data_IF_972516225653
#
_entry.id   IF_972516225653
#
_cell.length_a   1.000
_cell.length_b   1.000
_cell.length_c   1.000
_cell.angle_alpha   90.00
_cell.angle_beta   90.00
_cell.angle_gamma   90.00
#
_symmetry.space_group_name_H-M   'P 1'
#
loop_
_entity.id
_entity.type
_entity.pdbx_description
1 polymer ?
#
# COMPACT_ATOMS: atom_id res chain seq x y z
N UNK A 1 -52.60 53.68 -27.84
CA UNK A 1 -52.52 52.67 -27.30
C UNK A 1 -52.45 51.71 -27.90
N UNK A 2 -51.37 51.21 -28.01
CA UNK A 2 -51.45 49.40 -28.37
C UNK A 2 -50.17 48.78 -28.21
N UNK A 3 -50.12 47.89 -26.89
CA UNK A 3 -48.89 47.06 -26.11
C UNK A 3 -48.76 46.21 -27.26
N UNK A 4 -47.28 45.49 -26.83
CA UNK A 4 -46.61 44.89 -27.83
C UNK A 4 -45.58 44.27 -26.32
N UNK A 5 -45.84 42.54 -26.41
CA UNK A 5 -45.05 42.01 -25.33
C UNK A 5 -44.22 40.91 -26.04
N UNK A 6 -42.95 41.28 -25.44
CA UNK A 6 -42.15 40.47 -25.73
C UNK A 6 -41.63 39.02 -25.75
N UNK A 7 -42.08 37.82 -26.00
CA UNK A 7 -41.67 36.78 -25.47
C UNK A 7 -40.39 36.46 -24.65
N UNK A 8 -40.57 35.64 -23.99
CA UNK A 8 -38.98 35.44 -23.49
C UNK A 8 -38.99 33.78 -23.63
N UNK A 9 -37.78 33.63 -25.02
CA UNK A 9 -37.39 31.69 -24.69
C UNK A 9 -36.25 31.95 -24.11
N UNK A 10 -37.10 30.73 -22.79
CA UNK A 10 -36.30 29.92 -21.89
C UNK A 10 -35.18 28.85 -22.76
N UNK A 11 -34.22 29.54 -22.71
CA UNK A 11 -33.46 28.21 -23.22
C UNK A 11 -32.92 26.67 -22.93
N UNK A 12 -33.58 26.20 -22.69
CA UNK A 12 -33.07 24.65 -21.98
C UNK A 12 -31.77 24.48 -22.12
N UNK A 13 -30.90 24.36 -20.99
CA UNK A 13 -29.50 23.93 -21.02
C UNK A 13 -29.60 22.51 -20.90
N UNK A 14 -29.77 21.76 -22.49
CA UNK A 14 -28.71 20.33 -21.65
C UNK A 14 -28.02 20.10 -21.28
N UNK A 15 -27.55 19.49 -20.30
CA UNK A 15 -26.91 19.02 -19.12
C UNK A 15 -26.44 17.47 -19.79
N UNK A 16 -25.58 17.52 -20.59
CA UNK A 16 -25.14 15.62 -20.95
C UNK A 16 -24.25 15.75 -19.82
N UNK A 17 -24.59 14.14 -19.49
CA UNK A 17 -23.24 13.69 -18.39
C UNK A 17 -22.04 13.34 -18.80
N UNK A 18 -21.39 14.63 -18.47
CA UNK A 18 -19.74 14.31 -19.19
C UNK A 18 -19.49 13.02 -18.23
N UNK A 19 -19.72 12.14 -19.44
CA UNK A 19 -18.29 10.39 -19.34
C UNK A 19 -17.43 10.93 -18.91
N UNK A 20 -16.92 11.37 -18.05
CA UNK A 20 -15.32 11.46 -17.33
C UNK A 20 -14.41 10.13 -18.33
N UNK A 21 -13.59 10.50 -19.11
CA UNK A 21 -12.66 9.76 -20.25
C UNK A 21 -11.75 8.96 -19.47
N UNK A 22 -12.27 7.57 -19.37
CA UNK A 22 -11.19 6.51 -19.07
C UNK A 22 -10.13 6.53 -18.61
N UNK A 23 -9.15 6.43 -17.69
CA UNK A 23 -7.75 7.21 -17.42
C UNK A 23 -6.74 6.05 -18.71
N UNK A 24 -6.03 6.69 -19.50
CA UNK A 24 -5.14 5.80 -20.22
C UNK A 24 -3.96 4.78 -19.71
N UNK A 25 -4.15 3.88 -20.50
CA UNK A 25 -2.87 2.73 -20.22
C UNK A 25 -1.32 3.52 -19.75
N UNK A 26 -1.27 4.71 -21.05
CA UNK A 26 -0.35 5.40 -20.93
C UNK A 26 0.07 6.40 -19.98
N UNK A 27 -1.03 6.92 -19.43
CA UNK A 27 -0.57 8.26 -18.62
C UNK A 27 -0.88 7.56 -17.11
N UNK A 28 -1.11 6.16 -16.87
CA UNK A 28 -0.95 5.45 -15.59
C UNK A 28 0.06 4.45 -15.65
N UNK A 29 0.66 4.44 -16.43
CA UNK A 29 2.42 3.38 -17.09
C UNK A 29 2.93 5.07 -16.45
N UNK A 30 3.28 6.33 -16.57
CA UNK A 30 3.60 7.60 -16.29
C UNK A 30 3.66 7.82 -15.12
N UNK A 31 2.65 7.62 -14.56
CA UNK A 31 2.21 7.99 -13.22
C UNK A 31 3.53 6.26 -12.46
N UNK A 32 2.69 5.36 -11.85
CA UNK A 32 3.39 4.69 -11.54
C UNK A 32 4.96 4.70 -11.74
N UNK A 33 5.69 5.28 -12.88
CA UNK A 33 7.01 5.03 -12.51
C UNK A 33 7.37 6.63 -11.95
N UNK A 34 6.58 7.42 -12.09
CA UNK A 34 7.42 8.48 -11.24
C UNK A 34 6.68 8.68 -9.89
N UNK A 35 5.91 7.76 -9.73
CA UNK A 35 5.12 7.49 -8.00
C UNK A 35 6.53 6.04 -7.63
N UNK A 36 7.46 5.94 -8.38
CA UNK A 36 8.34 4.53 -7.88
C UNK A 36 7.14 3.30 -7.80
N UNK A 37 6.69 2.99 -8.16
CA UNK A 37 6.09 1.96 -7.76
C UNK A 37 6.90 0.25 -8.29
N UNK A 38 7.95 -0.08 -9.07
CA UNK A 38 8.45 -0.68 -9.29
C UNK A 38 9.24 -0.87 -8.07
N UNK A 39 9.81 0.09 -7.29
CA UNK A 39 10.85 0.48 -6.27
C UNK A 39 9.93 0.35 -5.06
N UNK A 40 8.58 0.29 -4.66
CA UNK A 40 7.86 -0.40 -3.67
C UNK A 40 7.77 -2.02 -3.66
N UNK A 41 7.94 -2.72 -4.90
CA UNK A 41 7.74 -4.14 -5.29
C UNK A 41 9.25 -4.90 -4.61
N UNK A 42 10.38 -3.70 -4.93
CA UNK A 42 11.63 -4.56 -4.48
C UNK A 42 11.89 -4.00 -2.36
N UNK A 43 11.24 -3.31 -2.19
CA UNK A 43 11.32 -3.03 -0.90
C UNK A 43 10.71 -3.76 -0.15
N UNK A 44 9.32 -4.54 -0.89
CA UNK A 44 8.75 -5.77 -0.23
C UNK A 44 9.00 -6.82 -0.41
N UNK A 45 9.97 -7.08 -1.20
CA UNK A 45 10.76 -8.14 -1.57
C UNK A 45 11.70 -8.65 -0.51
N UNK A 46 12.24 -7.10 0.14
CA UNK A 46 13.27 -7.35 1.07
C UNK A 46 12.38 -7.42 2.08
N UNK A 47 11.41 -6.72 2.46
CA UNK A 47 10.43 -6.98 3.83
C UNK A 47 10.30 -8.67 3.76
N UNK A 48 10.09 -9.47 3.14
CA UNK A 48 9.56 -10.49 2.97
C UNK A 48 11.07 -11.45 3.31
N UNK A 49 12.53 -11.17 2.47
CA UNK A 49 13.92 -11.75 3.24
C UNK A 49 14.26 -11.49 4.45
N UNK A 50 13.85 -10.58 4.97
CA UNK A 50 13.47 -10.16 6.25
C UNK A 50 12.95 -10.65 7.43
N UNK A 51 11.77 -11.23 6.83
CA UNK A 51 10.89 -11.57 7.99
C UNK A 51 10.93 -13.40 7.42
N UNK A 52 12.03 -13.77 6.52
CA UNK A 52 11.62 -15.27 6.59
C UNK A 52 12.98 -15.49 7.98
N UNK A 53 14.15 -14.40 7.69
CA UNK A 53 15.47 -14.20 8.35
C UNK A 53 14.85 -14.54 9.66
N UNK A 54 14.19 -13.58 10.13
CA UNK A 54 13.48 -13.70 11.54
C UNK A 54 12.85 -14.93 11.89
N UNK A 55 12.18 -15.21 10.90
CA UNK A 55 10.82 -16.55 11.19
C UNK A 55 11.81 -18.05 11.52
N UNK A 56 12.86 -18.22 10.89
CA UNK A 56 14.47 -18.88 10.92
C UNK A 56 14.68 -18.75 12.39
N UNK A 57 15.80 -17.04 12.87
CA UNK A 57 15.72 -17.07 13.99
C UNK A 57 15.09 -17.26 15.39
N UNK A 58 13.56 -17.04 14.91
CA UNK A 58 12.57 -17.60 16.07
C UNK A 58 12.70 -19.38 16.16
N UNK A 59 12.75 -20.47 15.42
CA UNK A 59 12.92 -21.43 14.93
C UNK A 59 14.00 -21.72 15.61
N UNK A 60 14.82 -21.70 15.37
CA UNK A 60 16.25 -22.19 16.14
C UNK A 60 16.59 -21.76 17.69
N UNK A 61 15.41 -21.07 18.00
CA UNK A 61 15.82 -19.72 19.39
C UNK A 61 17.32 -19.95 19.92
N UNK A 62 18.42 -19.54 18.53
CA UNK A 62 19.29 -19.52 18.78
C UNK A 62 20.24 -20.67 19.51
N UNK A 63 20.06 -22.12 19.32
CA UNK A 63 20.14 -23.08 19.26
C UNK A 63 20.84 -23.64 18.37
N UNK A 64 22.73 -24.17 18.80
CA UNK A 64 23.61 -24.65 17.37
C UNK A 64 22.63 -25.28 16.64
N UNK A 65 22.70 -25.20 15.46
CA UNK A 65 22.19 -25.62 13.87
C UNK A 65 23.30 -26.74 13.75
N UNK A 66 22.90 -28.10 13.24
CA UNK A 66 23.60 -28.95 12.82
C UNK A 66 24.13 -28.41 11.25
N UNK A 67 24.95 -29.60 10.45
CA UNK A 67 25.24 -29.25 8.84
C UNK A 67 24.01 -29.47 8.27
N UNK A 68 22.79 -30.51 8.72
CA UNK A 68 21.87 -30.94 7.71
C UNK A 68 20.51 -29.90 8.08
N UNK A 69 20.78 -28.95 9.55
CA UNK A 69 19.36 -28.10 9.46
C UNK A 69 19.98 -26.44 8.94
N UNK A 70 21.58 -26.26 8.64
CA UNK A 70 22.16 -25.15 7.91
C UNK A 70 21.62 -25.31 6.63
N UNK A 71 21.97 -26.67 6.06
CA UNK A 71 21.70 -26.83 4.73
C UNK A 71 20.26 -26.76 4.41
N UNK A 72 19.15 -27.23 5.51
CA UNK A 72 17.63 -26.72 5.09
C UNK A 72 17.07 -25.57 4.99
N UNK A 73 17.89 -24.39 6.27
CA UNK A 73 17.37 -22.98 6.15
C UNK A 73 18.41 -22.40 4.50
N UNK A 74 19.57 -22.96 4.35
CA UNK A 74 19.89 -22.20 3.10
C UNK A 74 19.04 -22.33 2.06
N UNK A 75 18.83 -24.61 1.39
CA UNK A 75 17.74 -24.31 0.69
C UNK A 75 15.90 -23.47 0.48
N UNK A 76 15.73 -23.25 1.62
CA UNK A 76 14.69 -22.97 1.97
C UNK A 76 14.36 -21.19 1.55
N UNK A 77 15.60 -20.86 2.04
CA UNK A 77 16.05 -18.96 1.36
C UNK A 77 16.28 -19.02 0.50
N UNK A 78 16.97 -19.75 -0.28
CA UNK A 78 16.82 -19.69 -1.78
C UNK A 78 15.68 -20.47 -2.78
N UNK A 79 14.68 -20.99 -1.99
CA UNK A 79 13.45 -21.05 -2.94
C UNK A 79 13.01 -20.20 -2.99
N UNK A 80 12.91 -19.66 -1.43
CA UNK A 80 11.97 -18.12 -1.45
C UNK A 80 12.16 -17.21 -2.57
N UNK A 81 14.08 -17.03 -2.54
CA UNK A 81 14.52 -16.04 -3.09
C UNK A 81 13.93 -16.20 -4.54
N UNK A 82 13.88 -17.46 -4.95
CA UNK A 82 13.20 -17.83 -6.45
C UNK A 82 12.04 -17.48 -6.85
N UNK A 83 11.53 -18.15 -5.74
CA UNK A 83 9.92 -17.84 -5.75
C UNK A 83 9.99 -16.13 -6.13
N UNK A 84 10.16 -15.23 -5.19
CA UNK A 84 9.88 -13.93 -5.31
C UNK A 84 10.58 -13.31 -6.52
N UNK A 85 11.79 -14.14 -7.32
CA UNK A 85 12.32 -13.21 -8.45
C UNK A 85 11.47 -14.54 -9.74
N UNK A 86 10.64 -15.07 -9.30
CA UNK A 86 9.93 -15.64 -10.64
C UNK A 86 8.34 -15.09 -10.92
N UNK A 87 7.82 -14.91 -9.68
CA UNK A 87 6.48 -14.52 -9.11
C UNK A 87 6.16 -13.23 -8.71
N UNK A 88 7.09 -12.75 -8.15
CA UNK A 88 6.45 -11.77 -7.62
C UNK A 88 7.60 -10.15 -8.06
N UNK A 89 7.36 -10.01 -9.42
CA UNK A 89 8.30 -9.13 -10.29
C UNK A 89 7.20 -7.87 -11.12
N UNK A 90 8.01 -6.70 -10.95
CA UNK A 90 6.89 -5.66 -11.33
C UNK A 90 6.70 -5.77 -13.10
N UNK A 91 7.27 -6.59 -13.94
CA UNK A 91 6.58 -7.11 -15.13
C UNK A 91 5.54 -8.13 -15.03
N UNK A 92 5.27 -8.73 -13.93
CA UNK A 92 4.02 -9.01 -13.79
C UNK A 92 2.96 -8.65 -13.19
N UNK A 93 3.57 -7.75 -12.36
CA UNK A 93 2.67 -6.77 -11.60
C UNK A 93 1.60 -5.62 -12.12
N UNK A 94 2.76 -5.27 -13.00
CA UNK A 94 2.60 -4.08 -13.60
C UNK A 94 1.06 -3.89 -14.77
N UNK A 95 0.84 -4.92 -15.33
CA UNK A 95 -0.25 -5.16 -16.27
C UNK A 95 -1.53 -5.19 -15.71
N UNK A 96 -1.61 -5.76 -14.27
CA UNK A 96 -2.47 -5.81 -13.41
C UNK A 96 -2.88 -4.42 -12.48
N UNK A 97 -1.83 -3.84 -12.32
CA UNK A 97 -1.87 -2.77 -11.55
C UNK A 97 -2.45 -1.44 -12.57
N UNK A 98 -2.41 -1.39 -13.78
CA UNK A 98 -2.90 -0.32 -14.73
C UNK A 98 -4.17 -0.79 -14.75
N UNK A 99 -4.30 -1.87 -14.89
CA UNK A 99 -5.96 -2.52 -15.32
C UNK A 99 -6.76 -1.78 -14.29
N UNK A 100 -6.37 -1.97 -12.61
CA UNK A 100 -7.09 -1.08 -12.20
C UNK A 100 -6.85 0.22 -11.46
N UNK A 101 -6.17 0.96 -12.24
CA UNK A 101 -6.13 2.56 -12.47
C UNK A 101 -6.49 3.00 -13.56
N UNK A 102 -7.12 2.30 -14.62
CA UNK A 102 -7.85 2.53 -15.78
C UNK A 102 -8.76 2.44 -15.60
N UNK A 103 -9.64 1.22 -14.52
CA UNK A 103 -11.13 0.67 -14.23
C UNK A 103 -11.22 2.50 -13.01
N UNK A 104 -10.61 2.41 -12.02
CA UNK A 104 -10.93 3.40 -10.94
C UNK A 104 -10.84 4.67 -11.36
N UNK A 105 -10.14 5.43 -12.17
CA UNK A 105 -9.70 7.05 -12.32
C UNK A 105 -9.82 7.03 -13.76
N UNK A 106 -10.33 8.63 -13.47
CA UNK A 106 -10.63 9.19 -15.16
C UNK A 106 -9.14 9.45 -15.33
N UNK A 107 -9.22 9.91 -16.88
CA UNK A 107 -7.90 10.51 -17.30
C UNK A 107 -7.71 12.12 -17.10
N UNK A 108 -9.04 13.02 -16.28
CA UNK A 108 -8.66 13.80 -15.57
C UNK A 108 -7.81 14.15 -14.19
N UNK A 109 -8.13 13.05 -13.53
CA UNK A 109 -7.49 13.26 -12.31
C UNK A 109 -6.21 12.38 -11.99
N UNK A 110 -5.93 11.26 -13.26
CA UNK A 110 -4.11 10.48 -13.40
C UNK A 110 -3.59 11.99 -13.92
N UNK A 111 -4.06 12.99 -14.63
CA UNK A 111 -3.23 14.01 -15.26
C UNK A 111 -3.16 15.15 -13.53
N UNK A 112 -4.37 15.31 -13.11
CA UNK A 112 -4.10 15.75 -12.10
C UNK A 112 -2.88 15.15 -10.67
N UNK A 113 -3.06 14.03 -10.90
CA UNK A 113 -2.02 13.43 -9.88
C UNK A 113 -0.46 13.44 -10.77
N UNK A 114 -0.06 13.07 -11.85
CA UNK A 114 0.45 13.48 -12.70
C UNK A 114 1.48 15.27 -12.38
N UNK A 115 0.77 15.93 -12.75
CA UNK A 115 1.05 17.27 -12.39
C UNK A 115 1.46 17.52 -11.23
N UNK A 116 0.73 16.91 -9.53
CA UNK A 116 1.45 17.00 -8.53
C UNK A 116 2.43 16.51 -8.44
N UNK A 117 2.64 14.92 -8.41
CA UNK A 117 3.85 14.60 -8.52
C UNK A 117 5.06 14.41 -9.08
N UNK A 118 4.80 15.50 -10.56
CA UNK A 118 6.39 16.06 -11.14
C UNK A 118 6.89 17.62 -10.31
N UNK A 119 5.89 17.98 -9.80
CA UNK A 119 6.19 19.39 -8.74
C UNK A 119 7.75 18.57 -7.58
N UNK A 120 8.68 19.59 -7.02
CA UNK A 120 9.57 19.47 -6.08
C UNK A 120 8.90 18.71 -4.51
N UNK A 121 7.50 19.11 -4.36
CA UNK A 121 6.66 18.73 -3.43
C UNK A 121 6.02 17.08 -3.29
N UNK A 122 5.62 16.80 -4.34
CA UNK A 122 5.25 15.54 -4.74
C UNK A 122 5.68 14.92 -4.73
N UNK A 123 7.31 15.55 -5.02
CA UNK A 123 8.91 14.21 -5.19
C UNK A 123 8.81 13.85 -4.14
N UNK A 124 9.08 14.93 -2.78
CA UNK A 124 9.08 14.82 -1.43
C UNK A 124 8.26 13.80 -0.98
N UNK A 125 6.67 14.01 -1.46
CA UNK A 125 5.93 13.27 -1.09
C UNK A 125 6.10 11.77 -1.03
N UNK A 126 6.64 11.32 -2.26
CA UNK A 126 6.68 9.38 -3.14
C UNK A 126 7.91 8.94 -2.23
N UNK A 127 9.07 10.44 -1.63
CA UNK A 127 10.23 9.51 -0.84
C UNK A 127 9.91 9.31 0.72
N UNK A 128 8.91 10.14 1.33
CA UNK A 128 8.73 10.72 2.79
C UNK A 128 8.01 9.80 3.02
N UNK A 129 6.57 9.93 2.49
CA UNK A 129 5.51 9.11 2.95
C UNK A 129 6.01 7.55 3.36
N UNK A 130 6.73 7.13 2.47
CA UNK A 130 7.16 5.47 2.98
C UNK A 130 7.79 5.67 4.15
N UNK A 131 8.63 6.35 4.28
CA UNK A 131 9.18 6.87 6.44
C UNK A 131 8.08 7.39 7.12
N UNK A 132 7.29 8.01 6.82
CA UNK A 132 6.16 8.09 7.97
C UNK A 132 5.40 7.41 8.43
N UNK A 133 4.84 6.30 7.02
CA UNK A 133 4.37 5.33 7.37
C UNK A 133 5.19 3.95 8.20
N UNK A 134 6.24 4.00 8.04
CA UNK A 134 7.26 3.25 9.15
C UNK A 134 7.61 3.70 10.59
N UNK A 135 7.64 4.91 11.03
CA UNK A 135 7.81 5.72 11.51
C UNK A 135 5.96 5.29 12.59
N UNK A 136 5.31 5.88 11.62
CA UNK A 136 3.87 6.03 12.27
C UNK A 136 3.72 4.45 12.72
N UNK A 137 4.06 3.27 12.21
CA UNK A 137 3.83 1.99 12.61
C UNK A 137 4.81 1.84 13.63
N UNK A 138 5.91 2.60 14.26
CA UNK A 138 6.94 1.93 14.95
C UNK A 138 6.20 2.74 16.82
N UNK A 139 5.83 4.11 16.34
CA UNK A 139 4.92 4.48 17.20
C UNK A 139 3.53 3.57 18.21
N UNK A 140 2.80 3.17 17.02
CA UNK A 140 1.91 2.49 17.52
C UNK A 140 2.51 1.10 18.15
N UNK A 141 3.43 0.33 17.91
CA UNK A 141 4.28 -0.58 18.67
C UNK A 141 4.31 -0.26 19.83
N UNK A 142 5.25 1.00 20.08
CA UNK A 142 5.55 1.73 21.41
C UNK A 142 4.56 1.45 22.26
N UNK A 143 3.31 1.90 21.95
CA UNK A 143 2.27 2.32 22.71
C UNK A 143 1.60 0.94 22.99
N UNK A 144 1.11 -0.39 21.86
CA UNK A 144 0.79 -1.19 22.26
C UNK A 144 1.87 -1.60 23.54
N UNK A 145 3.14 -2.01 23.36
CA UNK A 145 3.80 -2.79 24.91
C UNK A 145 3.74 -1.89 25.97
N UNK A 146 3.51 -0.70 25.98
CA UNK A 146 2.79 0.31 26.95
C UNK A 146 1.97 -0.22 27.42
N UNK A 147 0.78 -0.85 26.94
CA UNK A 147 -1.09 -1.22 26.71
C UNK A 147 -0.96 -2.44 27.29
N UNK A 148 -0.40 -3.54 27.17
CA UNK A 148 -0.03 -4.53 27.20
C UNK A 148 -0.12 -5.53 28.74
N UNK A 149 1.00 -4.50 29.75
CA UNK A 149 1.12 -5.02 30.90
C UNK A 149 -0.42 -5.04 31.61
N UNK A 150 -0.88 -3.31 31.23
CA UNK A 150 -2.26 -3.56 31.94
C UNK A 150 -3.56 -4.42 31.31
N UNK A 151 -3.58 -4.85 30.11
CA UNK A 151 -4.22 -5.80 29.49
C UNK A 151 -4.04 -7.22 30.16
N UNK A 152 -2.87 -7.02 30.34
CA UNK A 152 -2.97 -8.41 31.34
C UNK A 152 -3.29 -8.53 32.68
N UNK A 153 -2.98 -7.34 33.34
CA UNK A 153 -3.36 -7.24 34.81
C UNK A 153 -4.61 -7.04 34.76
N UNK A 154 -5.74 -6.84 34.28
CA UNK A 154 -7.04 -6.62 34.31
C UNK A 154 -7.79 -8.12 33.76
N UNK A 155 -7.05 -8.62 32.79
CA UNK A 155 -7.12 -10.25 32.82
C UNK A 155 -7.04 -10.72 34.14
N UNK A 156 -5.97 -10.61 34.84
CA UNK A 156 -5.55 -11.42 36.09
C UNK A 156 -6.86 -10.89 37.19
N UNK A 157 -6.73 -9.69 37.13
CA UNK A 157 -8.06 -9.42 37.79
C UNK A 157 -9.25 -9.77 37.70
N UNK A 158 -9.95 -10.06 36.77
CA UNK A 158 -11.46 -11.18 35.95
C UNK A 158 -11.33 -12.49 36.67
N UNK A 159 -9.50 -12.78 36.53
CA UNK A 159 -9.73 -14.35 36.83
C UNK A 159 -10.29 -14.81 38.07
N UNK A 160 -9.40 -13.85 38.88
CA UNK A 160 -9.35 -13.76 40.51
C UNK A 160 -11.05 -13.42 40.83
N UNK A 161 -11.60 -12.23 40.70
CA UNK A 161 -13.34 -12.17 40.94
C UNK A 161 -13.97 -13.79 40.12
N UNK A 162 -13.58 -14.03 39.33
CA UNK A 162 -14.72 -15.38 39.07
C UNK A 162 -14.45 -16.86 40.11
N UNK A 163 -12.93 -16.78 40.84
CA UNK A 163 -12.65 -18.17 41.44
C UNK A 163 -13.30 -17.59 42.69
N UNK A 164 -13.22 -16.61 43.41
CA UNK A 164 -14.11 -16.26 44.62
C UNK A 164 -15.12 -16.41 44.45
N UNK A 165 -15.85 -17.80 44.57
CA UNK A 165 -17.19 -18.79 44.67
C UNK A 165 -17.15 -18.73 46.46
#
# INVERSE_FOLDING_TARGET
>A
MKKLIPTFVLGAAICMPAFAQQASTESVKELLKITKSEQLIDQSNEYIHKFTASSIEQITQGQEINTKQKKAIENYSQNIANILKQDFTWAKLEPEMIKIYVEEFTQQEINGMLEFYKTPVGQSTIDKLPIVMKKSMQVGYQQMNELMPKIIQAGEKLEKEMQEK
#
